data_IF_674932147845
#
_entry.id   IF_674932147845
#
_cell.length_a   1.000
_cell.length_b   1.000
_cell.length_c   1.000
_cell.angle_alpha   90.00
_cell.angle_beta   90.00
_cell.angle_gamma   90.00
#
_symmetry.space_group_name_H-M   'P 1'
#
loop_
_entity.id
_entity.type
_entity.pdbx_description
1 polymer ?
#
# COMPACT_ATOMS: atom_id res chain seq x y z
N UNK A 1 28.06 -4.96 -27.46
CA UNK A 1 26.56 -4.12 -27.71
C UNK A 1 26.45 -3.31 -26.56
N UNK A 2 27.14 -2.34 -27.05
CA UNK A 2 26.64 -1.35 -25.70
C UNK A 2 25.10 -1.41 -26.06
N UNK A 3 24.15 -1.67 -24.35
CA UNK A 3 22.92 -1.43 -24.13
C UNK A 3 22.24 -0.03 -24.59
N UNK A 4 22.02 0.39 -25.53
CA UNK A 4 21.90 1.88 -25.86
C UNK A 4 20.32 2.02 -25.56
N UNK A 5 19.54 1.30 -24.79
CA UNK A 5 18.41 1.62 -24.26
C UNK A 5 18.86 2.41 -22.60
N UNK A 6 19.77 1.48 -22.02
CA UNK A 6 20.28 1.97 -20.61
C UNK A 6 20.73 3.53 -21.01
N UNK A 7 21.57 3.52 -21.97
CA UNK A 7 22.48 4.67 -22.02
C UNK A 7 21.09 5.99 -22.72
N UNK A 8 20.20 5.73 -23.37
CA UNK A 8 19.46 6.60 -23.90
C UNK A 8 18.05 7.20 -22.48
N UNK A 9 17.91 6.37 -21.49
CA UNK A 9 17.07 6.26 -20.34
C UNK A 9 18.09 7.42 -19.57
N UNK A 10 19.59 7.66 -19.97
CA UNK A 10 20.48 8.14 -18.99
C UNK A 10 20.93 9.82 -19.49
N UNK A 11 20.65 9.71 -21.07
CA UNK A 11 21.26 11.07 -21.85
C UNK A 11 19.59 11.50 -22.17
N UNK A 12 18.15 11.28 -21.93
CA UNK A 12 17.57 12.09 -22.21
C UNK A 12 16.78 12.48 -20.70
N UNK A 13 16.43 14.03 -20.46
CA UNK A 13 15.95 14.95 -19.17
C UNK A 13 14.38 14.13 -18.86
N UNK A 14 13.72 13.64 -20.08
CA UNK A 14 12.75 12.43 -20.13
C UNK A 14 13.06 11.43 -19.05
N UNK A 15 14.01 10.71 -18.90
CA UNK A 15 14.51 9.12 -18.72
C UNK A 15 14.88 9.59 -17.17
N UNK A 16 15.57 10.60 -17.11
CA UNK A 16 16.19 10.99 -15.62
C UNK A 16 14.92 11.27 -14.55
N UNK A 17 13.72 12.11 -15.28
CA UNK A 17 12.56 12.79 -14.32
C UNK A 17 12.03 11.13 -14.26
N UNK A 18 11.53 10.25 -15.25
CA UNK A 18 11.24 8.76 -14.84
C UNK A 18 12.11 7.80 -13.37
N UNK A 19 13.24 8.24 -13.58
CA UNK A 19 14.14 7.41 -12.49
C UNK A 19 13.80 8.38 -11.41
N UNK A 20 13.81 9.61 -11.26
CA UNK A 20 13.32 9.85 -10.03
C UNK A 20 12.00 9.69 -9.59
N UNK A 21 11.03 9.74 -10.37
CA UNK A 21 9.88 8.99 -10.37
C UNK A 21 9.83 8.00 -9.30
N UNK A 22 10.19 6.74 -10.36
CA UNK A 22 10.06 5.43 -9.85
C UNK A 22 10.71 5.40 -8.69
N UNK A 23 11.89 6.16 -8.61
CA UNK A 23 12.87 5.81 -7.11
C UNK A 23 12.07 6.53 -6.30
N UNK A 24 11.43 7.43 -6.12
CA UNK A 24 10.49 7.95 -4.86
C UNK A 24 9.25 6.74 -4.58
N UNK A 25 8.76 6.34 -5.80
CA UNK A 25 7.76 5.22 -5.32
C UNK A 25 8.20 4.15 -5.03
N UNK A 26 9.29 3.62 -5.10
CA UNK A 26 10.13 2.32 -4.77
C UNK A 26 10.28 2.96 -2.92
N UNK A 27 10.82 4.17 -2.75
CA UNK A 27 10.80 4.06 -1.08
C UNK A 27 9.94 4.51 -0.12
N UNK A 28 8.82 4.82 -1.27
CA UNK A 28 6.94 4.75 -0.10
C UNK A 28 7.09 3.24 -0.42
N UNK A 29 7.07 2.29 -1.18
CA UNK A 29 6.75 1.26 -1.01
C UNK A 29 7.98 0.27 -0.23
N UNK A 30 9.03 0.35 -0.09
CA UNK A 30 9.87 -0.19 0.39
C UNK A 30 9.59 0.21 2.07
N UNK A 31 9.12 1.38 2.76
CA UNK A 31 9.09 1.57 3.71
C UNK A 31 7.99 1.32 4.09
N UNK A 32 6.78 0.58 3.59
CA UNK A 32 5.20 -0.08 3.57
C UNK A 32 5.82 -1.53 4.04
N UNK A 33 6.27 -1.89 2.79
CA UNK A 33 7.14 -3.38 3.11
C UNK A 33 7.54 -3.81 4.51
N UNK A 34 8.98 -2.80 4.80
CA UNK A 34 9.54 -2.93 5.72
C UNK A 34 8.76 -2.72 7.23
N UNK A 35 7.77 -1.94 6.80
CA UNK A 35 6.47 -1.16 8.20
C UNK A 35 5.61 -3.41 8.28
N UNK A 36 5.27 -3.83 6.99
CA UNK A 36 4.43 -5.01 6.82
C UNK A 36 5.68 -6.34 7.38
N UNK A 37 6.64 -6.65 7.33
CA UNK A 37 7.71 -7.42 7.62
C UNK A 37 8.30 -6.88 8.90
N UNK A 38 7.72 -6.38 9.75
CA UNK A 38 8.56 -6.52 10.80
C UNK A 38 8.34 -7.95 12.24
N UNK A 39 9.25 -8.03 12.07
CA UNK A 39 8.81 -9.75 13.40
C UNK A 39 7.93 -8.71 14.64
N UNK A 40 6.81 -9.72 14.93
CA UNK A 40 6.01 -10.17 15.60
C UNK A 40 4.60 -8.42 15.59
N UNK A 41 4.94 -7.98 14.00
CA UNK A 41 3.77 -7.69 13.67
C UNK A 41 2.52 -7.69 13.40
N UNK A 42 0.92 -7.25 14.07
CA UNK A 42 -0.13 -7.73 13.66
C UNK A 42 -0.59 -7.49 12.75
N UNK A 43 -1.88 -8.55 12.46
CA UNK A 43 -2.59 -8.38 11.09
C UNK A 43 -3.04 -6.70 10.66
N UNK A 44 -3.39 -6.28 12.24
CA UNK A 44 -4.01 -4.87 11.99
C UNK A 44 -2.97 -3.59 11.62
N UNK A 45 -1.38 -4.08 12.31
CA UNK A 45 -0.66 -3.18 12.21
C UNK A 45 -0.14 -3.19 10.76
N UNK A 46 -0.34 -4.31 9.75
CA UNK A 46 0.26 -4.76 8.50
C UNK A 46 -1.45 -4.10 7.55
N UNK A 47 -2.91 -4.01 7.99
CA UNK A 47 -3.59 -3.48 7.56
C UNK A 47 -4.09 -2.06 7.48
N UNK A 48 -3.25 -1.43 8.68
CA UNK A 48 -2.57 0.10 8.81
C UNK A 48 -1.71 1.06 8.17
N UNK A 49 -0.75 -0.14 8.16
CA UNK A 49 0.08 0.03 7.01
C UNK A 49 -0.14 0.09 5.61
N UNK A 50 -0.70 -0.53 5.44
CA UNK A 50 -1.50 -0.88 3.72
C UNK A 50 -2.03 0.43 3.65
N UNK A 51 -3.60 0.54 4.33
CA UNK A 51 -4.53 2.08 4.45
C UNK A 51 -3.43 3.24 3.99
N UNK A 52 -1.98 3.65 5.20
CA UNK A 52 -1.71 4.24 5.17
C UNK A 52 -0.74 4.63 3.45
N UNK A 53 -0.17 3.74 2.99
CA UNK A 53 0.26 3.09 1.94
C UNK A 53 -0.79 3.75 0.63
N UNK A 54 -1.98 2.87 0.98
CA UNK A 54 -2.99 3.69 -0.55
C UNK A 54 -3.83 4.96 0.04
N UNK A 55 -3.61 5.99 1.49
CA UNK A 55 -3.85 7.12 1.50
C UNK A 55 -2.72 7.42 0.41
N UNK A 56 -1.32 7.54 1.09
CA UNK A 56 -0.31 8.02 0.12
C UNK A 56 -0.36 8.73 -1.57
N UNK A 57 -0.54 7.04 -1.81
CA UNK A 57 -0.82 7.24 -3.47
C UNK A 57 -1.77 7.79 -3.69
N UNK A 58 -2.99 7.72 -3.11
CA UNK A 58 -4.47 8.90 -3.37
C UNK A 58 -4.16 10.40 -3.44
N UNK A 59 -3.75 10.89 -2.33
CA UNK A 59 -3.26 12.10 -1.77
C UNK A 59 -1.76 12.54 -2.78
N UNK A 60 -0.86 11.75 -3.73
CA UNK A 60 0.10 11.98 -4.21
C UNK A 60 -0.64 12.13 -5.87
N UNK A 61 -1.67 11.42 -6.12
CA UNK A 61 -2.40 11.34 -7.34
C UNK A 61 -3.03 12.92 -7.34
N UNK A 62 -4.20 13.06 -6.67
CA UNK A 62 -5.18 14.14 -6.41
C UNK A 62 -4.02 15.27 -6.75
N UNK A 63 -2.93 15.51 -5.67
CA UNK A 63 -1.72 16.54 -6.41
C UNK A 63 -0.98 16.42 -7.27
N UNK A 64 -0.91 15.82 -8.21
CA UNK A 64 -0.02 15.03 -9.54
C UNK A 64 1.75 15.30 -8.89
N UNK A 65 1.73 14.95 -7.69
CA UNK A 65 2.96 14.85 -7.13
C UNK A 65 3.73 14.98 -7.78
N UNK A 66 5.16 15.63 -7.75
CA UNK A 66 6.53 15.46 -8.41
C UNK A 66 7.46 15.33 -7.27
N UNK A 67 8.64 14.27 -7.16
CA UNK A 67 9.31 13.95 -6.27
C UNK A 67 9.98 15.30 -6.57
N UNK A 68 10.63 15.56 -5.45
CA UNK A 68 11.89 16.62 -5.21
C UNK A 68 13.24 16.66 -6.09
N UNK A 69 13.68 15.52 -6.32
CA UNK A 69 15.00 15.40 -6.90
C UNK A 69 14.15 15.64 -8.78
N UNK A 70 13.01 15.27 -9.26
CA UNK A 70 12.29 15.67 -10.52
C UNK A 70 11.84 17.13 -11.24
N UNK A 71 11.70 17.68 -9.37
CA UNK A 71 11.20 19.30 -9.63
C UNK A 71 11.84 20.00 -11.18
N UNK A 72 13.02 20.11 -11.14
CA UNK A 72 13.78 21.06 -11.70
C UNK A 72 13.41 20.51 -13.68
N UNK A 73 13.97 19.29 -13.58
CA UNK A 73 13.64 18.51 -14.90
C UNK A 73 12.15 18.68 -15.56
N UNK A 74 11.59 18.46 -14.58
CA UNK A 74 9.58 18.43 -14.32
C UNK A 74 9.23 20.32 -15.45
N UNK A 75 9.96 21.55 -14.46
CA UNK A 75 9.65 22.57 -14.75
C UNK A 75 10.23 22.89 -16.14
N UNK A 76 11.04 22.03 -16.89
CA UNK A 76 11.81 22.12 -18.06
C UNK A 76 11.65 21.74 -18.99
N UNK A 77 10.11 21.10 -19.06
CA UNK A 77 9.78 20.19 -20.15
C UNK A 77 8.87 21.00 -20.90
N UNK A 78 8.98 20.75 -22.19
CA UNK A 78 7.88 21.74 -22.98
C UNK A 78 6.29 20.86 -22.97
N UNK A 79 5.41 21.99 -23.26
CA UNK A 79 4.09 21.31 -22.79
C UNK A 79 2.94 19.65 -23.17
N UNK A 80 3.84 19.54 -24.51
CA UNK A 80 3.36 18.56 -24.97
C UNK A 80 3.55 17.21 -24.03
N UNK A 81 5.32 17.31 -23.64
CA UNK A 81 5.37 16.11 -23.28
C UNK A 81 5.38 15.98 -21.36
N UNK A 82 5.12 17.39 -20.86
CA UNK A 82 4.64 17.41 -19.45
C UNK A 82 3.18 16.85 -19.37
N UNK A 83 2.14 17.16 -20.66
CA UNK A 83 1.03 16.33 -20.80
C UNK A 83 1.15 15.03 -21.04
N UNK A 84 2.06 14.21 -21.37
CA UNK A 84 2.09 12.99 -21.67
C UNK A 84 2.59 12.27 -20.04
N UNK A 85 3.57 13.17 -19.53
CA UNK A 85 4.01 13.01 -18.29
C UNK A 85 3.32 12.35 -17.06
N UNK A 86 2.40 13.89 -17.32
CA UNK A 86 0.88 13.70 -16.19
C UNK A 86 0.54 12.50 -16.40
N UNK A 87 -0.35 12.30 -17.14
CA UNK A 87 -1.30 11.38 -17.62
C UNK A 87 -0.96 9.97 -17.32
N UNK A 88 0.75 9.37 -17.62
CA UNK A 88 1.36 8.65 -17.33
C UNK A 88 1.57 8.17 -15.82
N UNK A 89 1.79 9.48 -15.23
CA UNK A 89 1.97 9.27 -13.90
C UNK A 89 0.61 9.29 -13.37
N UNK A 90 -0.25 9.88 -13.18
CA UNK A 90 -1.88 8.82 -13.52
C UNK A 90 -2.05 7.96 -14.05
N UNK A 91 -2.06 7.05 -14.16
CA UNK A 91 -2.74 6.01 -14.64
C UNK A 91 -1.46 4.93 -13.88
N UNK A 92 0.02 5.46 -13.86
CA UNK A 92 0.78 4.61 -12.57
C UNK A 92 0.22 4.46 -11.28
N UNK A 93 -0.41 6.04 -10.47
CA UNK A 93 -0.82 6.30 -9.23
C UNK A 93 -2.22 4.97 -9.15
N UNK A 94 -3.29 5.18 -10.25
CA UNK A 94 -4.56 3.89 -10.53
C UNK A 94 -4.07 2.54 -10.33
N UNK A 95 -3.59 2.61 -11.39
CA UNK A 95 -2.99 1.19 -11.17
C UNK A 95 -2.13 0.60 -9.84
N UNK A 96 -1.52 1.09 -9.25
CA UNK A 96 -0.93 0.82 -7.80
C UNK A 96 -2.24 0.96 -6.48
N UNK A 97 -2.99 1.93 -6.76
CA UNK A 97 -4.37 1.64 -6.02
C UNK A 97 -5.33 0.57 -5.57
N UNK A 98 -5.57 0.40 -7.34
CA UNK A 98 -6.38 -1.08 -7.88
C UNK A 98 -5.67 -2.12 -7.55
N UNK A 99 -4.25 -1.90 -7.40
CA UNK A 99 -3.22 -3.73 -7.23
C UNK A 99 -3.81 -3.29 -5.05
N UNK A 100 -3.65 -2.28 -4.68
CA UNK A 100 -3.82 -2.34 -3.32
C UNK A 100 -5.26 -2.60 -2.77
N UNK A 101 -6.41 -2.14 -3.63
CA UNK A 101 -7.23 -2.38 -3.54
C UNK A 101 -7.91 -4.38 -3.42
N UNK A 102 -6.63 -4.63 -4.65
CA UNK A 102 -7.26 -6.10 -4.61
C UNK A 102 -6.60 -6.87 -2.96
N UNK A 103 -5.66 -6.30 -2.68
CA UNK A 103 -5.05 -6.83 -1.07
C UNK A 103 -5.65 -6.75 -0.19
N UNK A 104 -6.75 -5.58 -0.09
CA UNK A 104 -7.52 -4.72 0.89
C UNK A 104 -8.66 -6.20 1.52
N UNK A 105 -8.85 -7.17 0.49
CA UNK A 105 -9.58 -8.07 1.01
C UNK A 105 -8.93 -8.97 1.74
N UNK A 106 -7.89 -9.30 1.82
CA UNK A 106 -7.27 -10.06 2.58
C UNK A 106 -6.88 -9.64 4.54
N UNK A 107 -7.30 -8.64 4.85
CA UNK A 107 -7.44 -8.38 5.94
C UNK A 107 -8.40 -8.52 7.06
N UNK A 108 -9.28 -8.69 6.11
CA UNK A 108 -10.82 -9.61 6.78
C UNK A 108 -11.30 -8.59 8.12
N UNK A 109 -11.46 -8.78 9.26
CA UNK A 109 -11.76 -8.24 10.45
C UNK A 109 -10.43 -7.76 11.33
N UNK A 110 -9.48 -7.63 10.61
CA UNK A 110 -8.24 -7.01 11.40
C UNK A 110 -8.42 -5.33 12.11
N UNK A 111 -9.20 -5.06 11.19
CA UNK A 111 -8.85 -3.52 11.23
C UNK A 111 -10.35 -3.40 12.35
N UNK A 112 -11.12 -4.21 12.98
CA UNK A 112 -12.15 -3.76 13.81
C UNK A 112 -11.05 -4.23 15.37
N UNK A 113 -9.91 -4.37 15.25
CA UNK A 113 -9.21 -4.08 16.41
C UNK A 113 -8.37 -3.03 16.67
N UNK A 114 -8.61 -2.07 15.48
CA UNK A 114 -7.70 -0.57 15.89
C UNK A 114 -7.57 -0.15 16.87
N UNK A 115 -8.64 -0.47 17.92
CA UNK A 115 -8.84 0.27 19.61
C UNK A 115 -8.07 -0.47 20.25
N UNK A 116 -6.42 -1.22 20.17
CA UNK A 116 -5.81 -1.90 21.24
C UNK A 116 -4.82 -0.94 20.79
N UNK A 117 -4.31 -0.08 19.45
CA UNK A 117 -3.26 1.07 19.60
C UNK A 117 -3.67 2.06 21.05
N UNK A 118 -4.78 1.93 21.68
CA UNK A 118 -4.88 2.90 23.07
C UNK A 118 -4.44 4.27 22.24
N UNK A 119 -4.96 4.81 21.19
CA UNK A 119 -4.95 5.93 20.73
C UNK A 119 -5.86 6.86 21.61
N UNK A 120 -5.69 8.78 22.64
CA UNK A 120 -6.45 8.89 23.06
C UNK A 120 -7.91 8.78 22.60
N UNK A 121 -8.02 8.65 21.33
CA UNK A 121 -9.40 8.73 20.92
C UNK A 121 -10.20 7.77 21.14
N UNK A 122 -9.92 6.64 21.65
CA UNK A 122 -10.26 5.10 21.58
C UNK A 122 -10.02 3.82 22.64
N UNK A 123 -9.51 5.03 23.97
CA UNK A 123 -8.59 4.36 25.40
C UNK A 123 -9.88 3.71 25.87
N UNK A 124 -10.96 3.81 26.08
CA UNK A 124 -11.92 3.83 27.18
C UNK A 124 -13.32 3.42 26.32
N UNK A 125 -13.70 1.97 25.56
CA UNK A 125 -14.86 1.81 24.84
C UNK A 125 -15.14 0.16 25.38
N UNK A 126 -15.93 -0.29 26.18
CA UNK A 126 -16.34 -1.77 26.32
C UNK A 126 -16.92 -2.36 24.84
N UNK A 127 -17.50 -1.44 24.47
CA UNK A 127 -17.78 -2.54 22.92
C UNK A 127 -16.88 -2.92 22.22
N UNK A 128 -15.91 -1.81 21.62
CA UNK A 128 -14.77 -2.29 21.15
C UNK A 128 -14.22 -3.28 21.98
N UNK A 129 -13.90 -3.73 22.88
CA UNK A 129 -13.12 -5.16 23.69
C UNK A 129 -14.58 -6.27 23.75
N UNK A 130 -16.05 -6.00 23.18
CA UNK A 130 -17.03 -7.08 23.15
C UNK A 130 -17.28 -7.25 22.06
N UNK A 131 -17.10 -6.38 21.18
CA UNK A 131 -17.16 -6.60 19.63
C UNK A 131 -15.56 -7.71 18.80
N UNK A 132 -14.91 -7.01 19.69
CA UNK A 132 -13.45 -8.13 19.31
C UNK A 132 -13.37 -9.35 19.66
N UNK A 133 -13.86 -9.86 21.26
CA UNK A 133 -14.36 -10.97 21.65
C UNK A 133 -15.09 -11.80 20.92
N UNK A 134 -16.64 -11.00 20.19
CA UNK A 134 -17.18 -11.83 19.40
C UNK A 134 -16.83 -12.14 18.36
N UNK A 135 -15.77 -11.25 17.64
CA UNK A 135 -15.04 -11.34 16.34
C UNK A 135 -14.38 -12.91 16.47
N UNK A 136 -13.14 -12.53 17.70
CA UNK A 136 -12.74 -14.01 18.35
C UNK A 136 -13.07 -15.32 18.11
N UNK A 137 -14.17 -15.18 19.16
CA UNK A 137 -14.83 -16.77 19.20
C UNK A 137 -15.80 -17.54 18.28
N UNK A 138 -16.18 -16.25 17.33
CA UNK A 138 -16.91 -16.77 15.89
C UNK A 138 -15.59 -17.33 14.93
N UNK A 139 -14.59 -17.28 15.03
CA UNK A 139 -13.72 -17.28 14.35
C UNK A 139 -13.23 -18.55 14.65
N UNK A 140 -13.04 -18.72 16.17
CA UNK A 140 -12.93 -19.79 16.72
C UNK A 140 -13.77 -21.23 16.66
N UNK A 141 -14.76 -20.69 16.48
CA UNK A 141 -15.83 -22.26 16.07
C UNK A 141 -15.69 -22.35 14.74
N UNK A 142 -15.63 -21.35 13.56
CA UNK A 142 -15.03 -22.05 12.30
C UNK A 142 -13.89 -22.41 12.07
N UNK A 143 -12.75 -22.81 12.54
CA UNK A 143 -11.85 -23.24 12.57
C UNK A 143 -12.03 -25.08 13.61
N UNK A 144 -12.74 -25.01 13.97
CA UNK A 144 -12.96 -25.95 15.00
C UNK A 144 -14.10 -27.15 14.74
N UNK A 145 -15.13 -26.34 13.59
CA UNK A 145 -16.51 -27.21 12.75
C UNK A 145 -15.23 -27.59 11.24
N UNK A 146 -13.87 -26.98 10.70
CA UNK A 146 -13.33 -27.08 9.76
C UNK A 146 -12.51 -28.28 9.92
N UNK A 147 -11.69 -28.40 11.83
CA UNK A 147 -11.00 -29.66 11.86
C UNK A 147 -11.97 -30.87 12.06
N UNK A 148 -13.18 -30.82 12.39
CA UNK A 148 -14.12 -31.82 12.74
C UNK A 148 -14.30 -32.66 11.41
N UNK A 149 -14.16 -31.68 10.60
CA UNK A 149 -15.33 -31.87 9.64
C UNK A 149 -14.17 -32.86 8.54
N UNK A 150 -12.90 -32.48 8.44
CA UNK A 150 -11.72 -33.24 8.40
C UNK A 150 -10.86 -34.39 8.40
N UNK A 151 -11.67 -34.90 9.90
CA UNK A 151 -11.20 -36.26 10.69
C UNK A 151 -12.42 -37.14 10.52
N UNK A 152 -13.57 -36.31 9.63
CA UNK A 152 -14.57 -37.39 8.81
C UNK A 152 -14.51 -37.91 7.67
N UNK A 153 -13.36 -37.48 7.06
CA UNK A 153 -12.96 -38.11 5.29
C UNK A 153 -11.97 -38.89 5.63
N UNK A 154 -11.55 -39.45 6.43
CA UNK A 154 -10.58 -40.71 6.40
C UNK A 154 -11.17 -41.92 7.00
N UNK A 155 -12.00 -42.25 6.99
CA UNK A 155 -12.49 -43.80 6.70
C UNK A 155 -13.74 -43.71 5.72
#
# INVERSE_FOLDING_TARGET
MCPSTIKNLFTDSTGELYLWFVHGQLALFNKAILGMEKDNTTAFEVAETHKALKRNLTERKASNFIPTGAKNTYRNLNEQVHNSVKEEFDVFYGRCIAYLDLWENNFGNAEQFSWVNLTKTNADDWENAKTSAEIINSSLLDVLDMKINNDHILY
#
